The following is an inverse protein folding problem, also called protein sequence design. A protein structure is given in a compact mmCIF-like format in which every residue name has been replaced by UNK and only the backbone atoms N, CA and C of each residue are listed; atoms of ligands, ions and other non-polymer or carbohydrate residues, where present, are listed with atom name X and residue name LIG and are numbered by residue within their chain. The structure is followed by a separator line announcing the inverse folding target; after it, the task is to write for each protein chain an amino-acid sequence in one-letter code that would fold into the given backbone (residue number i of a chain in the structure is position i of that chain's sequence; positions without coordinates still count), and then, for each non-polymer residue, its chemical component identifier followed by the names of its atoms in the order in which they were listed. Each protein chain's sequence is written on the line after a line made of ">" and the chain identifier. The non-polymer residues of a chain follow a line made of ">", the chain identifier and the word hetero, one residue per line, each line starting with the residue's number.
data_IF_337508871792
#
_entry.id   IF_337508871792
#
_cell.length_a   1.000
_cell.length_b   1.000
_cell.length_c   1.000
_cell.angle_alpha   90.00
_cell.angle_beta   90.00
_cell.angle_gamma   90.00
#
_symmetry.space_group_name_H-M   'P 1'
#
loop_
_entity.id
_entity.type
_entity.pdbx_description
1 polymer ?
#
# COMPACT_ATOMS: atom_id res chain seq x y z
N UNK A 1 26.77 20.95 -22.01
CA UNK A 1 26.77 21.54 -20.18
C UNK A 1 25.09 21.70 -19.72
N UNK A 2 24.75 20.65 -19.68
CA UNK A 2 23.01 20.19 -19.09
C UNK A 2 23.09 19.59 -17.64
N UNK A 3 24.17 19.65 -16.78
CA UNK A 3 24.21 19.38 -15.74
C UNK A 3 23.53 19.77 -14.58
N UNK A 4 22.97 20.83 -14.18
CA UNK A 4 22.45 21.97 -13.34
C UNK A 4 20.65 21.54 -13.01
N UNK A 5 20.21 21.30 -14.40
CA UNK A 5 18.91 21.35 -14.33
C UNK A 5 18.24 19.84 -14.22
N UNK A 6 19.31 18.87 -14.28
CA UNK A 6 18.53 17.52 -14.17
C UNK A 6 18.87 17.02 -12.98
N UNK A 7 19.92 17.82 -11.95
CA UNK A 7 19.86 17.49 -10.14
C UNK A 7 19.16 18.29 -9.77
N UNK A 8 18.04 19.16 -10.29
CA UNK A 8 17.34 20.17 -9.69
C UNK A 8 15.64 18.90 -10.28
N UNK A 9 15.58 18.56 -11.49
CA UNK A 9 14.43 17.99 -11.38
C UNK A 9 14.65 16.64 -10.71
N UNK A 10 15.47 16.13 -10.20
CA UNK A 10 15.44 14.77 -9.48
C UNK A 10 15.03 14.72 -8.00
N UNK A 11 15.63 15.73 -7.31
CA UNK A 11 15.33 16.81 -5.81
C UNK A 11 14.02 16.79 -6.18
N UNK A 12 13.35 17.73 -7.36
CA UNK A 12 12.01 18.22 -7.05
C UNK A 12 11.14 16.64 -7.49
N UNK A 13 11.40 15.58 -7.99
CA UNK A 13 10.47 14.60 -8.13
C UNK A 13 10.73 13.94 -6.56
N UNK A 14 11.41 13.65 -6.30
CA UNK A 14 11.78 13.31 -4.97
C UNK A 14 11.24 13.97 -3.93
N UNK A 15 10.60 15.14 -3.76
CA UNK A 15 10.00 16.29 -3.19
C UNK A 15 8.68 15.37 -3.65
N UNK A 16 8.21 15.84 -4.80
CA UNK A 16 6.86 15.18 -5.42
C UNK A 16 6.43 13.30 -4.70
N UNK A 17 7.17 13.01 -4.75
CA UNK A 17 7.34 11.52 -3.98
C UNK A 17 7.14 11.35 -2.91
N UNK A 18 7.73 12.13 -1.62
CA UNK A 18 7.38 12.38 -0.30
C UNK A 18 5.86 12.71 0.13
N UNK A 19 6.05 13.88 -0.64
CA UNK A 19 4.55 14.64 -0.32
C UNK A 19 3.14 13.65 -1.01
N UNK A 20 3.73 12.93 -1.61
CA UNK A 20 2.41 12.00 -2.33
C UNK A 20 2.29 11.09 -1.13
N UNK A 21 3.48 10.20 -0.58
CA UNK A 21 3.51 9.66 0.76
C UNK A 21 2.86 10.42 1.69
N UNK A 22 2.96 11.58 2.12
CA UNK A 22 2.31 12.13 3.15
C UNK A 22 1.10 12.11 3.12
N UNK A 23 0.14 12.41 1.61
CA UNK A 23 -1.14 12.73 1.33
C UNK A 23 -1.65 11.16 1.55
N UNK A 24 -1.16 10.41 1.22
CA UNK A 24 -1.60 9.06 1.30
C UNK A 24 -1.79 8.71 2.90
N UNK A 25 -0.60 8.87 4.05
CA UNK A 25 -1.06 8.87 5.33
C UNK A 25 -1.80 9.58 5.61
N UNK A 26 -2.09 10.84 5.45
CA UNK A 26 -2.79 11.73 5.96
C UNK A 26 -4.47 11.38 5.63
N UNK A 27 -4.72 10.93 4.71
CA UNK A 27 -5.67 9.70 4.02
C UNK A 27 -6.08 8.89 4.89
N UNK A 28 -5.15 7.95 5.39
CA UNK A 28 -5.59 6.80 5.95
C UNK A 28 -5.80 7.72 7.55
N UNK A 29 -5.40 8.27 8.13
CA UNK A 29 -5.47 8.68 9.25
C UNK A 29 -6.74 9.68 9.37
N UNK A 30 -7.29 10.54 8.25
CA UNK A 30 -8.36 11.09 8.19
C UNK A 30 -9.78 10.17 8.04
N UNK A 31 -9.61 9.11 7.38
CA UNK A 31 -10.33 8.32 7.48
C UNK A 31 -10.63 7.41 8.50
N UNK A 32 -9.61 7.10 9.17
CA UNK A 32 -9.46 5.85 10.68
C UNK A 32 -10.07 7.07 11.67
N UNK A 33 -9.79 8.59 11.84
CA UNK A 33 -10.55 9.28 12.73
C UNK A 33 -12.49 9.65 12.51
N UNK A 34 -12.61 9.26 11.43
CA UNK A 34 -14.17 9.22 11.25
C UNK A 34 -15.06 7.66 11.94
N UNK A 35 -14.05 6.97 11.99
CA UNK A 35 -14.31 5.36 12.51
C UNK A 35 -13.39 5.77 13.96
N UNK A 36 -13.75 6.18 15.07
CA UNK A 36 -13.52 6.60 16.38
C UNK A 36 -12.89 5.18 17.19
N UNK A 37 -11.56 5.54 17.02
CA UNK A 37 -10.86 3.76 17.38
C UNK A 37 -9.50 4.19 18.04
N UNK A 38 -9.12 3.49 18.78
CA UNK A 38 -7.98 3.14 19.67
C UNK A 38 -7.17 2.31 19.10
N UNK A 39 -6.06 3.00 18.67
CA UNK A 39 -4.84 2.65 18.14
C UNK A 39 -4.07 1.30 17.97
N UNK A 40 -4.42 0.68 16.84
CA UNK A 40 -3.77 -0.91 16.58
C UNK A 40 -2.39 -0.71 15.39
N UNK A 41 -1.24 -0.18 16.51
CA UNK A 41 0.19 -0.07 16.00
C UNK A 41 0.49 -1.21 15.51
N UNK A 42 -0.11 -2.44 16.58
CA UNK A 42 0.63 -3.71 16.34
C UNK A 42 0.72 -4.20 14.94
N UNK A 43 -0.80 -4.42 14.05
CA UNK A 43 -0.44 -4.90 13.06
C UNK A 43 0.10 -4.52 11.82
N UNK A 44 0.12 -2.92 11.92
CA UNK A 44 0.44 -1.68 10.96
C UNK A 44 2.00 -2.27 10.98
N UNK A 45 2.83 -2.87 11.92
CA UNK A 45 4.59 -3.32 12.29
C UNK A 45 4.56 -4.32 11.38
N UNK A 46 3.95 -5.47 12.06
CA UNK A 46 3.99 -6.77 11.25
C UNK A 46 3.61 -6.49 10.17
N UNK A 47 2.91 -5.87 9.38
CA UNK A 47 2.63 -5.70 7.97
C UNK A 47 3.27 -5.22 7.24
N UNK A 48 4.08 -4.10 7.70
CA UNK A 48 5.33 -3.70 7.16
C UNK A 48 6.55 -3.90 7.14
N UNK A 49 6.79 -5.31 8.01
CA UNK A 49 7.61 -6.23 8.06
C UNK A 49 7.49 -7.41 7.39
N UNK A 50 6.89 -7.52 6.79
CA UNK A 50 5.76 -8.89 6.02
C UNK A 50 6.01 -8.42 4.81
N UNK A 51 5.80 -7.03 3.85
CA UNK A 51 5.91 -6.68 2.65
C UNK A 51 7.27 -6.99 2.16
N UNK A 52 8.59 -6.32 3.32
CA UNK A 52 9.96 -5.85 2.99
C UNK A 52 10.51 -7.11 2.99
N UNK A 53 10.00 -8.45 3.79
CA UNK A 53 10.66 -9.82 3.71
C UNK A 53 10.26 -10.17 2.30
N UNK A 54 8.84 -10.01 2.37
CA UNK A 54 8.46 -10.51 0.83
C UNK A 54 9.48 -10.43 -0.59
N UNK A 55 9.42 -8.76 -0.56
CA UNK A 55 10.14 -8.25 -1.45
C UNK A 55 11.76 -8.39 -1.37
N UNK A 56 12.12 -8.65 -0.34
CA UNK A 56 13.12 -9.35 -0.16
C UNK A 56 13.53 -10.90 -0.80
N UNK A 57 12.86 -11.58 -0.18
CA UNK A 57 12.92 -13.19 -0.40
C UNK A 57 12.24 -12.86 -1.95
N UNK A 58 11.57 -12.34 -2.35
CA UNK A 58 11.64 -12.57 -3.87
C UNK A 58 12.91 -11.85 -4.80
N UNK A 59 13.36 -10.90 -4.14
CA UNK A 59 14.41 -10.77 -5.17
C UNK A 59 16.19 -11.18 -4.36
N UNK A 60 15.83 -12.20 -3.59
CA UNK A 60 17.10 -12.78 -3.34
C UNK A 60 17.02 -14.54 -3.97
N UNK A 61 16.17 -14.96 -4.01
CA UNK A 61 15.32 -16.14 -4.48
C UNK A 61 15.13 -16.23 -6.01
N UNK A 62 14.95 -14.89 -6.20
CA UNK A 62 14.04 -14.65 -8.16
C UNK A 62 13.07 -15.40 -8.25
N UNK A 63 12.17 -15.06 -7.88
CA UNK A 63 10.93 -15.57 -7.24
C UNK A 63 10.10 -14.91 -8.38
N UNK A 64 9.23 -15.26 -9.10
CA UNK A 64 8.06 -14.73 -9.80
C UNK A 64 7.02 -14.42 -8.53
N UNK A 65 6.08 -12.75 -9.31
CA UNK A 65 4.92 -12.52 -8.15
C UNK A 65 3.89 -13.97 -7.69
N UNK A 66 3.73 -14.86 -9.07
CA UNK A 66 2.77 -15.68 -8.86
C UNK A 66 3.41 -16.56 -7.80
N UNK A 67 4.60 -17.42 -8.01
CA UNK A 67 5.43 -18.36 -6.94
C UNK A 67 5.09 -17.62 -5.44
N UNK A 68 5.63 -16.30 -5.44
CA UNK A 68 5.70 -16.32 -4.03
C UNK A 68 4.15 -15.91 -3.28
N UNK A 69 2.90 -15.80 -4.31
CA UNK A 69 1.83 -15.68 -4.05
C UNK A 69 0.91 -16.88 -3.72
N UNK A 70 1.98 -17.88 -4.43
CA UNK A 70 1.35 -19.13 -4.11
C UNK A 70 2.10 -19.98 -3.14
N UNK A 71 3.25 -19.43 -2.65
CA UNK A 71 3.86 -19.89 -1.26
C UNK A 71 3.54 -19.53 -0.18
N UNK A 72 2.90 -17.78 -0.47
CA UNK A 72 2.21 -17.36 0.91
C UNK A 72 0.67 -18.15 1.34
N UNK A 73 0.03 -18.24 -0.02
CA UNK A 73 -0.72 -19.10 0.34
C UNK A 73 -0.99 -20.52 0.96
N UNK A 74 -0.46 -21.46 0.42
CA UNK A 74 0.27 -22.91 0.52
C UNK A 74 0.45 -22.70 2.57
N UNK A 75 1.85 -21.77 2.96
CA UNK A 75 1.69 -21.53 3.95
C UNK A 75 1.21 -21.31 5.25
N UNK A 76 0.48 -20.49 4.50
CA UNK A 76 -0.41 -19.58 6.17
C UNK A 76 -1.76 -20.40 6.33
N UNK A 77 -2.15 -21.20 5.12
CA UNK A 77 -3.29 -21.70 5.13
C UNK A 77 -3.01 -23.20 6.59
N UNK A 78 -2.39 -23.91 6.74
CA UNK A 78 -2.21 -24.65 8.37
C UNK A 78 -2.01 -23.44 9.36
N UNK A 79 -1.78 -22.55 9.17
CA UNK A 79 -1.24 -21.67 10.58
C UNK A 79 -2.82 -21.08 10.50
N UNK A 80 -3.32 -20.46 9.90
CA UNK A 80 -4.34 -20.20 9.59
C UNK A 80 -5.71 -21.17 10.04
N UNK A 81 -5.65 -22.32 9.81
CA UNK A 81 -6.68 -23.62 10.00
C UNK A 81 -6.43 -23.99 11.80
N UNK A 82 -5.20 -23.45 12.64
CA UNK A 82 -4.76 -23.91 13.48
C UNK A 82 -5.45 -22.87 14.57
N UNK A 83 -5.35 -21.37 13.96
CA UNK A 83 -5.70 -20.62 14.53
C UNK A 83 -7.18 -20.34 14.58
N UNK A 84 -7.90 -20.88 13.48
CA UNK A 84 -9.46 -20.38 13.66
C UNK A 84 -10.20 -21.85 14.26
N UNK A 85 -9.48 -23.02 14.27
CA UNK A 85 -9.34 -24.17 15.08
C UNK A 85 -9.35 -23.23 17.02
N UNK A 86 -8.33 -23.29 16.78
CA UNK A 86 -7.80 -22.83 18.47
C UNK A 86 -8.57 -21.62 19.44
N UNK A 87 -9.13 -20.37 18.14
CA UNK A 87 -10.05 -20.07 18.94
C UNK A 87 -11.53 -19.65 19.05
N UNK A 88 -11.77 -20.47 18.33
CA UNK A 88 -13.21 -20.76 18.07
C UNK A 88 -13.91 -19.71 17.39
N UNK A 89 -13.27 -18.96 16.51
CA UNK A 89 -13.61 -17.51 16.40
C UNK A 89 -15.45 -17.60 14.77
N UNK A 90 -14.60 -19.27 14.16
CA UNK A 90 -15.72 -19.24 12.94
C UNK A 90 -17.20 -18.72 13.15
N UNK A 91 -17.88 -19.57 14.46
CA UNK A 91 -18.95 -19.61 14.54
C UNK A 91 -19.78 -17.83 14.63
N UNK A 92 -18.85 -17.12 15.55
CA UNK A 92 -18.80 -16.01 15.65
C UNK A 92 -18.68 -15.11 14.31
N UNK A 93 -17.84 -14.97 13.46
CA UNK A 93 -17.44 -14.16 12.11
C UNK A 93 -19.02 -14.57 11.36
N UNK A 94 -19.58 -16.00 11.28
CA UNK A 94 -20.57 -16.09 10.22
C UNK A 94 -21.49 -14.96 10.99
N UNK A 95 -21.93 -15.02 12.37
CA UNK A 95 -23.38 -14.86 12.76
C UNK A 95 -23.08 -12.95 12.36
N UNK A 96 -21.80 -12.20 12.72
CA UNK A 96 -21.66 -11.24 12.34
C UNK A 96 -21.72 -11.10 10.67
N UNK A 97 -21.60 -11.48 9.79
CA UNK A 97 -20.87 -11.45 8.32
C UNK A 97 -22.42 -11.41 8.10
N UNK A 98 -23.31 -12.50 8.66
CA UNK A 98 -24.67 -12.07 7.88
C UNK A 98 -25.81 -11.32 8.72
N UNK A 99 -24.86 -10.62 9.84
CA UNK A 99 -25.84 -9.70 10.52
C UNK A 99 -25.17 -8.00 9.73
N UNK A 100 -24.24 -7.91 9.39
CA UNK A 100 -23.88 -6.67 8.67
C UNK A 100 -24.42 -6.82 7.27
N UNK A 101 -24.66 -7.99 6.48
CA UNK A 101 -25.31 -8.03 5.39
C UNK A 101 -26.59 -7.81 5.44
N UNK A 102 -27.48 -8.37 6.14
CA UNK A 102 -29.00 -8.33 6.65
C UNK A 102 -29.15 -7.02 7.11
N UNK A 103 -28.48 -5.96 7.75
CA UNK A 103 -28.27 -4.57 8.14
C UNK A 103 -28.36 -3.49 6.74
N UNK A 104 -27.10 -4.06 6.66
CA UNK A 104 -27.17 -3.21 4.78
C UNK A 104 -28.41 -3.39 4.14
N UNK A 105 -28.84 -4.17 3.84
CA UNK A 105 -29.94 -4.43 2.49
C UNK A 105 -31.04 -4.18 3.41
N UNK A 106 -31.39 -4.56 4.49
CA UNK A 106 -32.69 -3.73 5.95
C UNK A 106 -32.67 -2.14 5.49
N UNK A 107 -31.52 -1.72 5.95
CA UNK A 107 -31.40 -0.07 6.67
C UNK A 107 -31.43 0.55 5.60
N UNK A 108 -30.49 0.11 4.19
CA UNK A 108 -30.22 0.97 3.14
C UNK A 108 -29.10 1.12 2.51
N UNK A 109 -27.94 0.50 3.72
CA UNK A 109 -26.40 1.18 3.42
C UNK A 109 -25.89 0.93 4.66
N UNK A 110 -24.91 1.41 4.71
CA UNK A 110 -23.67 1.64 5.86
C UNK A 110 -23.83 3.10 6.12
N UNK A 111 -23.97 3.67 7.69
CA UNK A 111 -23.69 5.02 7.97
C UNK A 111 -21.94 5.67 7.28
N UNK A 112 -21.97 5.99 6.27
CA UNK A 112 -20.64 6.92 5.76
C UNK A 112 -20.45 8.10 6.19
N UNK A 113 -19.54 8.16 6.90
CA UNK A 113 -19.08 9.45 7.86
C UNK A 113 -18.50 10.17 6.80
N UNK A 114 -18.79 11.31 6.81
CA UNK A 114 -17.77 12.79 5.58
C UNK A 114 -16.51 12.32 6.02
N UNK A 115 -16.07 11.82 7.12
CA UNK A 115 -14.31 12.13 7.53
C UNK A 115 -14.19 10.87 6.57
N UNK A 116 -14.58 8.96 6.39
CA UNK A 116 -14.35 8.17 5.68
C UNK A 116 -13.88 8.78 4.55
N UNK A 117 -15.17 9.44 3.68
CA UNK A 117 -15.46 9.49 2.49
C UNK A 117 -14.31 10.47 1.92
N UNK A 118 -13.80 11.19 2.80
CA UNK A 118 -12.80 12.39 2.89
C UNK A 118 -11.49 11.62 2.84
N UNK A 119 -11.53 11.20 3.83
CA UNK A 119 -10.36 10.12 3.66
C UNK A 119 -9.40 9.43 2.99
N UNK A 120 -10.80 8.74 2.02
CA UNK A 120 -10.54 7.61 0.64
C UNK A 120 -10.34 8.37 -0.19
N UNK A 121 -10.86 10.01 -0.40
CA UNK A 121 -10.73 10.47 -1.42
C UNK A 121 -9.01 10.66 -1.75
N UNK A 122 -8.68 11.19 -0.16
CA UNK A 122 -7.52 11.92 -0.18
C UNK A 122 -6.44 11.03 0.19
N UNK A 123 -6.64 9.64 0.45
CA UNK A 123 -5.81 8.40 0.20
C UNK A 123 -5.31 7.67 -1.21
N UNK A 124 -6.97 8.32 -2.53
CA UNK A 124 -6.77 7.47 -3.39
C UNK A 124 -5.99 8.82 -4.71
N UNK A 125 -6.09 9.76 -3.78
CA UNK A 125 -5.60 11.19 -4.57
C UNK A 125 -3.82 10.92 -4.89
N UNK A 126 -3.45 10.63 -3.45
CA UNK A 126 -1.70 10.24 -3.08
C UNK A 126 -1.50 9.06 -3.75
N UNK A 127 -2.17 7.80 -3.89
CA UNK A 127 -1.59 6.92 -4.41
C UNK A 127 -1.76 7.25 -5.60
N UNK A 128 -2.55 8.03 -6.04
CA UNK A 128 -2.24 8.24 -8.00
C UNK A 128 -1.45 9.33 -8.11
N UNK A 129 -1.17 10.39 -7.37
CA UNK A 129 -0.05 10.99 -7.02
C UNK A 129 1.35 10.51 -6.74
N UNK A 130 1.56 9.94 -5.94
CA UNK A 130 2.49 8.90 -6.08
C UNK A 130 3.00 7.97 -7.09
N UNK A 131 1.70 7.51 -8.10
CA UNK A 131 2.32 6.44 -8.76
C UNK A 131 2.97 7.72 -10.01
N UNK A 132 2.38 8.63 -10.62
CA UNK A 132 2.85 9.30 -11.40
C UNK A 132 4.04 10.07 -11.38
N UNK A 133 4.40 10.77 -9.65
CA UNK A 133 5.18 11.46 -9.40
C UNK A 133 6.94 9.92 -9.23
N UNK A 134 6.54 8.72 -9.17
CA UNK A 134 7.54 7.76 -9.28
C UNK A 134 7.50 7.24 -10.97
N UNK A 135 6.78 7.38 -11.45
CA UNK A 135 6.82 7.31 -13.03
C UNK A 135 7.97 7.93 -13.43
N UNK A 136 7.18 9.37 -13.55
CA UNK A 136 7.94 10.47 -13.90
C UNK A 136 9.69 10.91 -13.16
N UNK A 137 9.89 9.85 -11.85
CA UNK A 137 10.99 9.78 -11.32
C UNK A 137 12.06 8.91 -12.10
N UNK A 138 11.51 7.90 -12.63
CA UNK A 138 12.17 6.61 -13.27
C UNK A 138 12.08 7.05 -14.69
N UNK A 139 11.82 7.88 -15.27
CA UNK A 139 11.85 7.93 -16.54
C UNK A 139 12.98 9.31 -16.62
N UNK A 140 13.17 10.20 -15.74
CA UNK A 140 14.31 11.18 -15.83
C UNK A 140 15.50 9.97 -15.55
N UNK A 141 15.57 9.00 -14.51
CA UNK A 141 16.89 8.38 -13.98
C UNK A 141 16.94 7.35 -15.69
N UNK A 142 16.27 6.91 -15.80
CA UNK A 142 16.76 6.33 -17.61
C UNK A 142 17.28 7.35 -18.48
N UNK A 143 16.58 8.54 -18.92
CA UNK A 143 17.14 9.66 -19.79
C UNK A 143 18.46 9.56 -19.24
N UNK A 144 19.03 9.88 -17.81
CA UNK A 144 19.98 10.25 -17.14
C UNK A 144 20.97 9.37 -17.67
N UNK A 145 20.75 8.18 -17.41
CA UNK A 145 21.55 7.20 -17.66
C UNK A 145 22.12 7.29 -19.16
N UNK A 146 21.28 7.13 -20.13
CA UNK A 146 21.36 7.05 -21.52
C UNK A 146 21.97 7.84 -22.07
N UNK A 147 22.12 9.03 -21.64
CA UNK A 147 22.92 10.72 -21.92
C UNK A 147 24.57 10.50 -21.29
N UNK A 148 24.42 9.68 -20.05
CA UNK A 148 25.81 8.94 -19.50
C UNK A 148 26.27 8.04 -20.29
N UNK A 149 26.11 7.30 -21.09
CA UNK A 149 26.83 6.06 -21.82
C UNK A 149 26.98 6.69 -23.38
N UNK A 150 25.97 7.54 -23.64
CA UNK A 150 26.54 7.93 -24.53
C UNK A 150 27.74 9.17 -24.94
N UNK A 151 27.41 9.96 -23.57
CA UNK A 151 28.89 10.65 -23.28
C UNK A 151 30.22 10.15 -23.32
N UNK A 152 30.37 8.59 -22.72
CA UNK A 152 31.27 7.98 -22.67
C UNK A 152 31.40 7.14 -23.50
N UNK A 153 30.99 6.85 -24.87
CA UNK A 153 30.75 6.64 -26.10
C UNK A 153 31.84 7.25 -27.38
N UNK A 154 31.85 8.36 -26.65
CA UNK A 154 32.56 9.65 -27.58
C UNK A 154 33.99 10.15 -27.21
#
# INVERSE_FOLDING_TARGET
>A
MELPTSRLRCRYLIKYVALSVILTAAGVLIAALGDFFSWPLFPFFFQTMYLVLVEKSGAEDGLSSLEIMFYNSFLSLPFFMFLIIATGELPNSLSVLFAKTLVFFLLGGVQVHALNVSGLVINTAGGVWYSFAKYQKRKSKAVKLVTEAEAHCK
#
